data_IF_805210602610
#
_entry.id   IF_805210602610
#
_cell.length_a   1.000
_cell.length_b   1.000
_cell.length_c   1.000
_cell.angle_alpha   90.00
_cell.angle_beta   90.00
_cell.angle_gamma   90.00
#
_symmetry.space_group_name_H-M   'P 1'
#
loop_
_entity.id
_entity.type
_entity.pdbx_description
1 polymer ?
#
# COMPACT_ATOMS: atom_id res chain seq x y z
N UNK A 1 -13.46 1.46 1.92
CA UNK A 1 -13.17 1.35 0.43
C UNK A 1 -12.71 3.23 0.15
N UNK A 2 -11.26 2.88 -0.37
CA UNK A 2 -10.68 4.52 -1.14
C UNK A 2 -11.26 5.11 -2.19
N UNK A 3 -11.44 6.13 -2.01
CA UNK A 3 -11.81 6.86 -3.64
C UNK A 3 -11.46 8.39 -3.92
N UNK A 4 -10.67 8.39 -4.80
CA UNK A 4 -10.14 9.55 -5.19
C UNK A 4 -10.19 9.95 -6.47
N UNK A 5 -11.17 11.06 -7.01
CA UNK A 5 -11.80 11.04 -8.55
C UNK A 5 -12.31 10.01 -8.96
N UNK A 6 -13.05 9.40 -8.71
CA UNK A 6 -13.58 8.03 -9.33
C UNK A 6 -15.74 8.48 -9.85
N UNK A 7 -15.93 9.51 -10.22
CA UNK A 7 -16.72 9.84 -10.70
C UNK A 7 -17.69 8.67 -11.49
N UNK A 8 -16.91 8.43 -12.40
CA UNK A 8 -16.60 7.25 -13.44
C UNK A 8 -16.77 5.65 -12.93
N UNK A 9 -16.25 5.56 -11.93
CA UNK A 9 -16.44 4.30 -11.93
C UNK A 9 -17.29 3.60 -10.74
N UNK A 10 -17.92 4.67 -9.58
CA UNK A 10 -18.74 4.60 -8.32
C UNK A 10 -19.79 4.05 -8.98
N UNK A 11 -20.59 4.62 -9.96
CA UNK A 11 -22.16 3.88 -10.42
C UNK A 11 -22.35 2.73 -10.50
N UNK A 12 -21.01 1.91 -11.26
CA UNK A 12 -20.44 0.60 -11.60
C UNK A 12 -20.57 -0.36 -10.68
N UNK A 13 -19.84 0.36 -9.48
CA UNK A 13 -19.39 -0.54 -8.39
C UNK A 13 -20.60 -0.16 -7.48
N UNK A 14 -21.65 1.06 -6.87
CA UNK A 14 -22.78 0.77 -6.46
C UNK A 14 -23.88 -0.58 -6.98
N UNK A 15 -23.87 -1.00 -8.20
CA UNK A 15 -24.53 -1.67 -9.08
C UNK A 15 -24.33 -2.92 -8.45
N UNK A 16 -22.60 -3.57 -8.53
CA UNK A 16 -22.02 -4.39 -8.49
C UNK A 16 -22.04 -4.84 -6.84
N UNK A 17 -21.21 -4.13 -5.90
CA UNK A 17 -22.14 -4.40 -4.41
C UNK A 17 -23.23 -4.98 -4.36
N UNK A 18 -24.04 -4.01 -4.65
CA UNK A 18 -25.31 -4.13 -4.38
C UNK A 18 -26.07 -5.37 -4.22
N UNK A 19 -25.68 -6.29 -5.46
CA UNK A 19 -25.47 -7.27 -6.01
C UNK A 19 -25.28 -8.42 -4.70
N UNK A 20 -24.02 -8.20 -4.71
CA UNK A 20 -23.40 -8.89 -3.74
C UNK A 20 -23.66 -9.11 -2.11
N UNK A 21 -24.21 -7.80 -1.61
CA UNK A 21 -24.93 -7.35 -0.45
C UNK A 21 -26.20 -8.53 -0.44
N UNK A 22 -26.99 -8.25 -1.42
CA UNK A 22 -28.19 -9.16 -1.53
C UNK A 22 -28.19 -10.73 -1.38
N UNK A 23 -26.62 -11.32 -2.00
CA UNK A 23 -26.32 -12.62 -1.82
C UNK A 23 -25.71 -13.07 -0.48
N UNK A 24 -24.75 -12.14 0.19
CA UNK A 24 -24.69 -12.09 2.18
C UNK A 24 -25.30 -12.05 2.83
N UNK A 25 -26.59 -11.10 2.34
CA UNK A 25 -28.09 -11.19 3.19
C UNK A 25 -28.63 -12.37 3.41
N UNK A 26 -28.48 -13.36 1.94
CA UNK A 26 -29.60 -14.43 2.42
C UNK A 26 -28.25 -15.71 2.64
N UNK A 27 -27.13 -15.78 2.73
CA UNK A 27 -26.48 -16.15 3.93
C UNK A 27 -25.97 -16.05 5.20
N UNK A 28 -26.81 -15.04 5.63
CA UNK A 28 -27.02 -14.44 7.11
C UNK A 28 -25.77 -13.51 7.43
N UNK A 29 -25.30 -12.94 6.83
CA UNK A 29 -24.69 -11.88 6.82
C UNK A 29 -25.46 -9.92 6.01
N UNK A 30 -24.20 -9.67 7.26
CA UNK A 30 -24.53 -8.17 7.16
C UNK A 30 -23.48 -7.40 6.21
N UNK A 31 -23.90 -6.60 5.52
CA UNK A 31 -22.54 -5.96 4.69
C UNK A 31 -22.57 -4.12 5.57
N UNK A 32 -21.44 -3.91 6.27
CA UNK A 32 -21.11 -2.10 6.13
C UNK A 32 -20.27 -1.66 5.27
N UNK A 33 -20.51 -0.81 4.24
CA UNK A 33 -19.63 0.27 3.78
C UNK A 33 -19.37 1.79 4.17
N UNK A 34 -17.88 1.61 4.21
CA UNK A 34 -17.35 3.19 4.22
C UNK A 34 -16.62 3.52 3.25
N UNK A 35 -17.19 4.61 2.71
CA UNK A 35 -16.33 4.84 1.35
C UNK A 35 -15.77 5.99 1.85
N UNK A 36 -14.19 6.12 1.48
CA UNK A 36 -13.24 7.22 2.06
C UNK A 36 -12.67 7.94 0.87
N UNK A 37 -13.77 9.32 0.50
CA UNK A 37 -12.87 10.18 -0.43
C UNK A 37 -12.04 11.16 0.09
N UNK A 38 -10.81 10.79 -0.12
CA UNK A 38 -9.36 11.36 -0.20
C UNK A 38 -9.02 12.79 -0.75
N UNK A 39 -10.70 13.58 -0.23
CA UNK A 39 -10.41 14.61 -1.29
C UNK A 39 -10.50 15.25 -2.89
N UNK A 40 -11.20 14.57 -3.36
CA UNK A 40 -11.73 14.29 -4.66
C UNK A 40 -12.40 16.12 -5.15
N UNK A 41 -11.86 16.35 -6.37
CA UNK A 41 -11.90 17.10 -6.78
C UNK A 41 -13.18 17.51 -8.04
N UNK A 42 -13.83 16.11 -8.33
CA UNK A 42 -14.48 15.94 -9.04
C UNK A 42 -16.12 15.42 -8.55
N UNK A 43 -16.74 14.98 -9.22
CA UNK A 43 -18.31 14.42 -8.67
C UNK A 43 -18.62 13.25 -7.47
N UNK A 44 -17.52 12.54 -7.36
CA UNK A 44 -16.83 11.53 -6.38
C UNK A 44 -17.73 11.82 -4.88
N UNK A 45 -17.29 13.29 -4.38
CA UNK A 45 -18.33 13.52 -3.09
C UNK A 45 -19.53 13.32 -2.85
N UNK A 46 -20.26 13.95 -4.19
CA UNK A 46 -21.57 14.23 -4.78
C UNK A 46 -22.51 12.69 -4.90
N UNK A 47 -21.64 12.26 -5.65
CA UNK A 47 -22.15 10.60 -5.70
C UNK A 47 -22.02 9.73 -4.24
N UNK A 48 -20.99 9.69 -3.88
CA UNK A 48 -21.23 9.17 -2.03
C UNK A 48 -22.39 9.72 -1.02
N UNK A 49 -22.60 11.71 -1.25
CA UNK A 49 -23.94 11.49 -0.71
C UNK A 49 -25.11 10.99 -0.68
N UNK A 50 -25.37 10.96 -2.09
CA UNK A 50 -26.48 10.48 -3.13
C UNK A 50 -26.60 8.90 -2.56
N UNK A 51 -25.27 8.05 -2.32
CA UNK A 51 -25.34 6.59 -2.21
C UNK A 51 -25.63 6.94 -0.43
N UNK A 52 -25.05 7.43 0.13
CA UNK A 52 -25.57 7.48 1.35
C UNK A 52 -26.85 7.78 2.41
N UNK A 53 -27.49 8.64 1.57
CA UNK A 53 -28.87 8.65 1.46
C UNK A 53 -29.36 7.89 1.35
N UNK A 54 -29.38 6.92 0.13
CA UNK A 54 -30.64 6.02 -0.54
C UNK A 54 -30.05 4.72 0.01
N UNK A 55 -28.91 4.24 0.47
CA UNK A 55 -28.76 3.12 1.16
C UNK A 55 -27.93 3.12 2.23
N UNK A 56 -28.69 4.10 3.15
CA UNK A 56 -27.95 4.23 4.49
C UNK A 56 -26.11 3.71 4.37
N UNK A 57 -25.31 4.30 3.61
CA UNK A 57 -24.07 4.22 3.16
C UNK A 57 -23.33 5.31 4.39
N UNK A 58 -22.13 4.34 4.69
CA UNK A 58 -20.75 5.41 5.35
C UNK A 58 -20.11 5.89 4.48
N UNK A 59 -19.84 7.59 4.84
CA UNK A 59 -18.56 7.60 4.06
C UNK A 59 -17.80 8.45 5.30
N UNK A 60 -16.39 9.14 4.67
CA UNK A 60 -15.78 9.87 5.04
C UNK A 60 -15.08 11.13 4.22
N UNK A 61 -15.18 12.00 4.50
CA UNK A 61 -14.44 12.67 3.17
C UNK A 61 -12.94 13.72 4.12
N UNK A 62 -12.08 13.97 3.33
CA UNK A 62 -10.84 14.27 3.58
C UNK A 62 -10.62 16.06 3.51
N UNK A 63 -10.09 16.43 4.38
CA UNK A 63 -10.04 18.06 3.89
C UNK A 63 -9.44 18.30 2.83
N UNK A 64 -8.43 17.79 2.26
CA UNK A 64 -7.59 17.75 0.83
C UNK A 64 -7.20 15.96 0.86
N UNK A 65 -6.31 15.99 -0.25
CA UNK A 65 -5.50 14.71 -0.73
C UNK A 65 -4.31 14.54 0.29
N UNK A 66 -5.02 13.49 0.88
CA UNK A 66 -3.74 12.58 1.92
C UNK A 66 -3.10 11.55 1.80
N UNK A 67 -3.51 10.82 0.58
CA UNK A 67 -2.92 9.37 0.00
C UNK A 67 -3.90 8.48 0.03
N UNK A 68 -3.89 7.29 -0.50
CA UNK A 68 -4.48 5.89 -0.15
C UNK A 68 -4.09 5.44 1.05
N UNK A 69 -3.12 5.79 1.40
CA UNK A 69 -2.52 4.84 2.64
C UNK A 69 -3.20 5.63 3.69
N UNK A 70 -3.45 6.76 3.68
CA UNK A 70 -4.45 7.39 4.61
C UNK A 70 -5.74 7.05 5.00
N UNK A 71 -6.40 7.14 3.54
CA UNK A 71 -7.93 6.60 3.06
C UNK A 71 -7.92 5.04 3.80
N UNK A 72 -6.99 3.91 3.53
CA UNK A 72 -7.22 2.31 3.80
C UNK A 72 -7.51 2.92 5.42
N UNK A 73 -6.18 3.40 6.11
CA UNK A 73 -6.28 3.55 7.48
C UNK A 73 -7.69 3.71 8.11
N UNK A 74 -7.75 5.33 7.39
CA UNK A 74 -9.08 5.38 7.94
C UNK A 74 -10.27 4.62 8.05
N UNK A 75 -10.37 4.25 6.85
CA UNK A 75 -11.88 3.11 6.48
C UNK A 75 -11.42 1.86 7.38
N UNK A 76 -10.29 1.57 7.99
CA UNK A 76 -10.09 0.22 9.31
C UNK A 76 -10.09 0.96 10.31
N UNK A 77 -10.05 2.42 10.48
CA UNK A 77 -10.49 2.87 11.99
C UNK A 77 -11.81 2.81 12.50
N UNK A 78 -12.45 3.11 11.16
CA UNK A 78 -14.27 3.26 11.34
C UNK A 78 -14.81 2.20 11.26
N UNK A 79 -14.19 1.00 10.62
CA UNK A 79 -14.95 -0.20 10.47
C UNK A 79 -15.51 -0.87 11.34
N UNK A 80 -16.50 -1.34 11.65
CA UNK A 80 -17.24 -2.30 12.78
C UNK A 80 -17.48 -3.35 12.77
N UNK A 81 -17.61 -4.01 11.58
CA UNK A 81 -18.13 -5.53 11.09
C UNK A 81 -16.39 -7.02 11.64
N UNK A 82 -16.97 -7.65 12.07
CA UNK A 82 -16.50 -8.81 12.35
C UNK A 82 -14.72 -9.36 11.29
N UNK A 83 -15.73 -8.97 10.21
CA UNK A 83 -14.45 -8.62 9.22
C UNK A 83 -14.61 -7.49 8.68
N UNK A 84 -13.13 -7.63 8.13
CA UNK A 84 -13.54 -6.03 7.08
C UNK A 84 -12.69 -6.16 6.00
N UNK A 85 -13.27 -5.74 4.65
CA UNK A 85 -12.26 -5.90 3.39
C UNK A 85 -11.98 -4.92 2.92
N UNK A 86 -10.84 -4.86 2.04
CA UNK A 86 -10.20 -3.63 1.41
C UNK A 86 -10.88 -4.09 -0.10
N UNK A 87 -11.56 -3.12 -0.76
CA UNK A 87 -11.56 -2.86 -2.40
C UNK A 87 -11.07 -1.48 -2.73
N UNK A 88 -10.74 -1.19 -4.06
CA UNK A 88 -10.37 -0.49 -4.98
C UNK A 88 -11.73 -0.36 -5.72
N UNK A 89 -11.95 0.79 -5.89
CA UNK A 89 -13.85 1.65 -6.59
C UNK A 89 -13.55 0.70 -8.15
N UNK A 90 -12.37 0.76 -8.87
CA UNK A 90 -12.62 0.43 -10.33
C UNK A 90 -12.59 -1.33 -10.91
N UNK A 91 -13.24 -1.88 -9.90
CA UNK A 91 -14.06 -2.91 -10.50
C UNK A 91 -13.21 -4.41 -11.02
N UNK A 92 -11.53 -3.67 -10.75
CA UNK A 92 -10.47 -4.89 -11.15
C UNK A 92 -10.86 -6.42 -10.40
N UNK A 93 -11.44 -5.65 -8.80
CA UNK A 93 -11.18 -6.85 -8.06
C UNK A 93 -12.55 -7.45 -8.17
N UNK A 94 -12.81 -8.45 -8.54
CA UNK A 94 -14.37 -9.19 -8.47
C UNK A 94 -15.07 -9.21 -6.89
N UNK A 95 -16.18 -8.49 -6.33
CA UNK A 95 -16.77 -8.43 -5.33
C UNK A 95 -17.62 -9.41 -4.93
N UNK A 96 -17.58 -10.08 -6.24
CA UNK A 96 -18.27 -11.78 -5.45
C UNK A 96 -17.10 -12.61 -5.07
N UNK A 97 -15.86 -12.17 -5.16
CA UNK A 97 -14.78 -13.43 -3.49
C UNK A 97 -15.17 -12.79 -2.39
N UNK A 98 -16.06 -11.33 -1.60
CA UNK A 98 -16.61 -11.51 -1.30
C UNK A 98 -16.90 -13.06 0.02
N UNK A 99 -17.73 -13.27 -0.96
CA UNK A 99 -18.62 -14.63 -0.46
C UNK A 99 -18.01 -15.57 -0.19
N UNK A 100 -16.45 -15.95 -0.94
CA UNK A 100 -15.70 -17.43 -0.87
C UNK A 100 -14.24 -16.94 0.50
N UNK A 101 -14.14 -15.34 0.62
CA UNK A 101 -13.31 -15.29 1.53
C UNK A 101 -14.02 -14.92 2.93
N UNK A 102 -15.22 -15.08 3.10
CA UNK A 102 -16.57 -14.58 4.62
C UNK A 102 -16.13 -16.67 4.92
N UNK A 103 -16.51 -17.60 3.58
CA UNK A 103 -16.73 -18.45 4.01
C UNK A 103 -15.17 -19.56 4.48
N UNK A 104 -14.07 -19.06 3.89
CA UNK A 104 -12.82 -19.19 4.08
C UNK A 104 -12.50 -18.82 5.55
N UNK A 105 -12.89 -17.49 5.92
CA UNK A 105 -12.38 -17.11 7.25
C UNK A 105 -13.41 -17.71 8.64
N UNK A 106 -14.20 -18.30 8.22
CA UNK A 106 -15.64 -18.60 8.86
C UNK A 106 -15.19 -20.17 9.44
N UNK A 107 -14.34 -20.99 8.43
CA UNK A 107 -14.43 -22.49 8.40
C UNK A 107 -13.23 -22.68 8.66
N UNK A 108 -12.24 -21.85 9.28
CA UNK A 108 -10.59 -21.86 8.75
C UNK A 108 -9.95 -21.03 9.97
N UNK A 109 -9.00 -21.53 10.34
CA UNK A 109 -7.25 -20.79 11.11
C UNK A 109 -7.17 -19.48 10.51
N UNK A 110 -7.50 -18.95 9.60
CA UNK A 110 -6.89 -18.01 8.55
C UNK A 110 -7.59 -16.48 9.26
N UNK A 111 -6.72 -15.87 9.06
CA UNK A 111 -6.91 -14.77 9.95
C UNK A 111 -7.22 -13.55 8.80
N UNK A 112 -6.81 -13.37 7.60
CA UNK A 112 -6.50 -12.75 6.45
C UNK A 112 -6.76 -13.62 4.98
N UNK A 113 -7.88 -13.55 4.54
CA UNK A 113 -7.88 -14.16 2.84
C UNK A 113 -7.25 -12.74 2.33
N UNK A 114 -6.12 -13.02 1.50
CA UNK A 114 -5.99 -12.06 0.28
C UNK A 114 -6.20 -13.05 -1.22
N UNK A 115 -6.01 -11.81 -2.05
CA UNK A 115 -6.33 -11.80 -3.48
C UNK A 115 -4.64 -11.63 -4.41
N UNK A 116 -4.13 -12.34 -5.27
CA UNK A 116 -3.07 -12.43 -5.80
C UNK A 116 -3.36 -11.99 -7.02
N UNK A 117 -2.80 -11.34 -8.34
CA UNK A 117 -2.94 -11.25 -9.82
C UNK A 117 -1.70 -12.65 -10.28
N UNK A 118 -2.32 -13.80 -10.92
CA UNK A 118 -1.28 -14.90 -11.09
C UNK A 118 -0.56 -14.44 -12.74
N UNK A 119 -1.62 -13.60 -13.67
CA UNK A 119 -0.81 -12.94 -14.75
C UNK A 119 -1.12 -11.58 -14.90
N UNK A 120 0.10 -11.11 -16.05
CA UNK A 120 0.74 -10.09 -16.08
C UNK A 120 0.01 -9.74 -17.45
N UNK A 121 -0.99 -10.44 -17.86
CA UNK A 121 -1.12 -10.03 -19.47
C UNK A 121 -1.79 -8.75 -19.15
N UNK A 122 -0.78 -7.85 -20.79
CA UNK A 122 -1.39 -6.96 -20.87
C UNK A 122 -0.55 -5.37 -20.05
N UNK A 123 0.49 -5.82 -19.50
CA UNK A 123 1.70 -5.12 -18.93
C UNK A 123 2.51 -4.79 -19.68
N UNK A 124 3.48 -3.58 -19.53
CA UNK A 124 5.07 -3.37 -20.24
C UNK A 124 5.75 -4.96 -20.15
N UNK A 125 6.21 -5.31 -20.32
CA UNK A 125 7.52 -6.45 -20.01
C UNK A 125 8.69 -6.06 -19.36
N UNK A 126 8.77 -4.76 -19.68
CA UNK A 126 9.84 -4.06 -18.99
C UNK A 126 9.23 -3.87 -17.38
N UNK A 127 8.20 -3.60 -17.17
CA UNK A 127 7.23 -2.74 -16.02
C UNK A 127 7.68 -4.16 -14.83
N UNK A 128 6.83 -5.36 -15.88
CA UNK A 128 6.81 -6.38 -14.72
C UNK A 128 8.08 -7.30 -14.26
N UNK A 129 9.54 -6.92 -15.05
CA UNK A 129 10.33 -7.08 -15.06
C UNK A 129 11.22 -6.55 -13.69
N UNK A 130 10.81 -5.42 -13.38
CA UNK A 130 11.07 -4.76 -12.45
C UNK A 130 10.07 -4.73 -11.20
N UNK A 131 8.82 -4.67 -11.27
CA UNK A 131 8.25 -5.53 -10.08
C UNK A 131 8.53 -6.72 -9.59
N UNK A 132 8.91 -7.53 -10.62
CA UNK A 132 9.30 -8.79 -10.06
C UNK A 132 10.75 -8.82 -9.28
N UNK A 133 11.46 -7.97 -9.78
CA UNK A 133 13.16 -7.51 -9.33
C UNK A 133 12.61 -6.78 -7.92
N UNK A 134 12.06 -6.19 -7.67
CA UNK A 134 11.27 -5.41 -6.47
C UNK A 134 10.83 -6.22 -5.31
N UNK A 135 9.75 -7.19 -5.55
CA UNK A 135 9.76 -8.10 -4.59
C UNK A 135 10.39 -9.23 -4.19
N UNK A 136 11.30 -9.96 -5.50
CA UNK A 136 12.86 -10.04 -4.71
C UNK A 136 13.59 -9.76 -3.94
N UNK A 137 13.71 -8.47 -4.08
CA UNK A 137 14.91 -7.61 -3.28
C UNK A 137 14.18 -7.33 -1.82
N UNK A 138 13.08 -6.56 -1.77
CA UNK A 138 12.00 -6.56 -0.80
C UNK A 138 12.37 -7.82 -0.11
N UNK A 139 11.66 -8.60 -0.16
CA UNK A 139 11.56 -10.10 0.34
C UNK A 139 13.21 -10.41 1.21
N UNK A 140 13.92 -10.41 0.28
CA UNK A 140 15.47 -10.73 0.88
C UNK A 140 15.88 -9.64 2.06
N UNK A 141 15.83 -8.07 2.08
CA UNK A 141 15.99 -7.22 2.76
C UNK A 141 15.24 -6.64 3.92
N UNK A 142 13.91 -7.11 4.03
CA UNK A 142 13.09 -6.57 4.69
C UNK A 142 12.45 -8.34 5.86
N UNK A 143 12.19 -7.56 6.98
CA UNK A 143 11.50 -8.16 7.92
C UNK A 143 9.84 -8.64 7.55
N UNK A 144 9.62 -8.21 6.19
CA UNK A 144 8.05 -8.05 6.05
C UNK A 144 7.82 -9.29 5.08
N UNK A 145 7.15 -10.20 4.97
CA UNK A 145 7.02 -11.48 3.74
C UNK A 145 5.82 -10.62 2.73
N UNK A 146 6.13 -10.09 1.55
CA UNK A 146 5.36 -9.41 0.68
C UNK A 146 5.38 -10.68 -0.16
N UNK A 147 4.20 -11.18 -0.75
CA UNK A 147 3.67 -11.79 -2.02
C UNK A 147 3.98 -11.38 -2.96
N UNK A 148 4.06 -11.66 -4.31
CA UNK A 148 4.47 -11.03 -5.55
C UNK A 148 3.10 -11.26 -6.27
N UNK A 149 2.90 -9.99 -6.64
CA UNK A 149 1.34 -10.07 -7.14
C UNK A 149 0.39 -9.88 -6.32
N UNK A 150 0.21 -9.15 -5.34
CA UNK A 150 -0.60 -9.23 -3.89
C UNK A 150 -1.13 -7.93 -4.07
N UNK A 151 -2.34 -7.67 -4.41
CA UNK A 151 -3.20 -6.81 -3.91
C UNK A 151 -3.71 -6.21 -2.84
N UNK A 152 -4.17 -5.38 -2.71
CA UNK A 152 -4.71 -4.60 -1.57
C UNK A 152 -6.13 -5.25 -1.32
N UNK A 153 -6.92 -5.86 -2.40
CA UNK A 153 -8.03 -6.57 -1.70
C UNK A 153 -8.08 -7.87 -0.75
N UNK A 154 -8.36 -7.69 -0.04
CA UNK A 154 -8.29 -8.72 1.14
C UNK A 154 -9.70 -8.76 2.15
N UNK A 155 -9.65 -9.78 2.81
CA UNK A 155 -10.48 -9.98 4.20
C UNK A 155 -9.90 -10.38 5.08
N UNK A 156 -9.83 -9.58 6.81
CA UNK A 156 -9.27 -9.72 7.28
C UNK A 156 -10.42 -9.99 8.79
N UNK A 157 -10.02 -10.70 9.57
CA UNK A 157 -10.61 -11.23 11.03
C UNK A 157 -10.39 -9.65 12.13
N UNK A 158 -10.86 -9.18 12.52
CA UNK A 158 -11.43 -7.91 13.25
C UNK A 158 -9.68 -7.66 14.27
N UNK A 159 -9.11 -8.90 14.77
CA UNK A 159 -7.32 -9.40 15.48
C UNK A 159 -6.83 -8.95 14.31
N UNK A 160 -6.67 -8.51 13.15
CA UNK A 160 -5.65 -8.57 12.43
C UNK A 160 -5.76 -6.65 12.52
N UNK A 161 -7.51 -6.51 12.37
CA UNK A 161 -7.04 -5.13 11.66
C UNK A 161 -6.70 -4.14 13.24
N UNK A 162 -6.75 -4.77 14.14
CA UNK A 162 -6.95 -4.65 15.37
C UNK A 162 -5.14 -4.11 15.31
N UNK A 163 -4.45 -5.26 15.25
CA UNK A 163 -3.21 -5.01 14.65
C UNK A 163 -2.68 -4.33 14.34
N UNK A 164 -3.34 -3.87 13.51
CA UNK A 164 -2.83 -3.20 12.07
C UNK A 164 -3.04 -1.78 12.44
N UNK A 165 -3.87 -1.28 13.13
CA UNK A 165 -4.25 0.25 13.63
C UNK A 165 -3.12 0.49 14.61
N UNK A 166 -2.53 -0.29 15.31
CA UNK A 166 -1.79 -0.33 16.42
C UNK A 166 -0.47 0.50 15.95
N UNK A 167 -0.31 0.07 14.60
CA UNK A 167 1.09 0.64 13.71
C UNK A 167 0.74 2.38 13.44
N UNK A 168 0.99 3.12 13.97
CA UNK A 168 0.74 4.68 13.37
C UNK A 168 2.15 5.33 12.59
N UNK A 169 2.58 4.52 12.15
CA UNK A 169 3.46 5.05 11.69
C UNK A 169 2.75 6.48 10.37
N UNK A 170 3.45 7.48 9.68
CA UNK A 170 2.73 8.53 9.01
C UNK A 170 3.43 7.99 7.56
N UNK A 171 4.48 7.56 7.87
CA UNK A 171 5.04 7.06 6.15
C UNK A 171 4.42 5.34 6.44
N UNK A 172 3.14 5.12 5.60
CA UNK A 172 2.17 3.91 5.64
C UNK A 172 2.85 3.09 4.39
N UNK A 173 3.12 2.32 4.36
CA UNK A 173 3.26 1.13 3.63
C UNK A 173 2.47 0.03 3.27
N UNK A 174 0.76 -0.45 3.02
CA UNK A 174 -0.52 -1.61 3.75
C UNK A 174 0.50 -2.66 3.17
N UNK A 175 0.99 -2.50 2.29
CA UNK A 175 1.36 -4.11 1.56
C UNK A 175 2.49 -4.36 2.76
N UNK A 176 3.33 -3.82 3.28
CA UNK A 176 4.28 -4.67 3.66
C UNK A 176 3.53 -4.70 5.58
N UNK A 177 3.25 -3.79 5.91
CA UNK A 177 2.38 -3.45 6.85
C UNK A 177 1.89 -5.21 7.22
N UNK A 178 1.25 -5.60 6.33
CA UNK A 178 0.36 -6.67 6.14
C UNK A 178 1.14 -8.34 6.48
N UNK A 179 2.05 -7.88 5.94
CA UNK A 179 2.70 -9.42 5.92
C UNK A 179 3.77 -9.11 7.10
N UNK A 180 4.13 -8.16 7.72
CA UNK A 180 4.68 -7.32 9.28
C UNK A 180 3.70 -7.80 10.60
N UNK A 181 2.91 -8.31 10.46
CA UNK A 181 1.82 -8.17 11.39
C UNK A 181 1.71 -9.78 11.83
N UNK A 182 2.05 -10.60 11.08
CA UNK A 182 2.41 -11.98 11.41
C UNK A 182 1.23 -12.99 11.52
N UNK A 183 0.16 -12.71 10.82
CA UNK A 183 -1.00 -13.31 10.32
C UNK A 183 -0.83 -14.36 9.62
N UNK A 184 -2.22 -15.65 9.84
CA UNK A 184 -1.80 -16.64 8.83
C UNK A 184 -2.86 -15.76 7.77
N UNK A 185 -2.16 -15.29 6.62
CA UNK A 185 -3.19 -15.45 5.65
C UNK A 185 -3.09 -16.25 4.07
N UNK A 186 -4.34 -16.21 3.82
CA UNK A 186 -4.82 -17.53 2.46
C UNK A 186 -4.75 -16.43 1.41
N UNK A 187 -4.00 -16.87 0.46
CA UNK A 187 -4.27 -16.24 -0.82
C UNK A 187 -5.29 -16.89 -1.63
N UNK A 188 -5.33 -16.31 -2.10
CA UNK A 188 -6.86 -16.57 -3.44
C UNK A 188 -6.20 -15.43 -5.23
N UNK A 189 -5.95 -16.96 -5.89
CA UNK A 189 -5.97 -16.32 -7.10
C UNK A 189 -6.71 -16.20 -8.34
N UNK A 190 -6.54 -14.84 -8.70
CA UNK A 190 -7.31 -14.68 -9.74
C UNK A 190 -6.81 -13.87 -11.21
N UNK A 191 -7.52 -13.97 -11.87
CA UNK A 191 -7.53 -13.25 -13.10
C UNK A 191 -7.91 -11.91 -13.30
N UNK A 192 -6.53 -11.20 -13.82
CA UNK A 192 -7.03 -9.58 -13.53
C UNK A 192 -8.20 -9.32 -14.59
N UNK A 193 -9.24 -8.66 -13.87
CA UNK A 193 -10.11 -7.93 -14.72
C UNK A 193 -9.82 -6.26 -15.33
N UNK A 194 -9.91 -5.77 -16.44
CA UNK A 194 -9.83 -4.88 -17.37
C UNK A 194 -10.56 -3.73 -16.37
N UNK A 195 -10.07 -2.56 -15.91
CA UNK A 195 -11.09 -1.28 -15.51
C UNK A 195 -12.22 -1.07 -15.89
N UNK A 196 -13.68 -1.02 -15.42
CA UNK A 196 -14.70 -0.72 -15.92
C UNK A 196 -14.44 0.58 -16.25
N UNK A 197 -13.95 1.82 -15.85
CA UNK A 197 -13.71 3.18 -15.95
C UNK A 197 -12.58 3.64 -15.65
N UNK A 198 -12.51 4.99 -15.93
CA UNK A 198 -10.84 5.84 -15.56
C UNK A 198 -9.62 5.12 -16.68
N UNK A 199 -8.41 6.00 -15.83
CA UNK A 199 -6.98 5.88 -16.44
C UNK A 199 -6.41 5.87 -14.99
N UNK A 200 -5.13 4.74 -15.20
CA UNK A 200 -4.16 4.52 -13.73
C UNK A 200 -3.57 5.79 -13.55
N UNK A 201 -3.75 6.53 -12.70
CA UNK A 201 -3.03 7.42 -11.75
C UNK A 201 -1.38 7.40 -11.59
N UNK A 202 -0.70 5.86 -11.69
CA UNK A 202 0.33 5.81 -11.31
C UNK A 202 1.24 6.09 -12.29
N UNK A 203 2.11 6.69 -12.41
CA UNK A 203 3.02 6.60 -13.43
C UNK A 203 4.35 6.02 -13.00
N UNK A 204 5.48 6.03 -13.90
CA UNK A 204 6.69 4.72 -13.71
C UNK A 204 7.74 5.54 -11.73
N UNK A 205 7.50 7.06 -12.46
CA UNK A 205 8.23 7.63 -10.78
C UNK A 205 7.86 7.77 -9.78
N UNK A 206 6.28 7.48 -9.65
CA UNK A 206 5.50 7.18 -8.26
C UNK A 206 5.33 5.70 -7.99
N UNK A 207 5.70 4.62 -9.14
CA UNK A 207 5.70 3.82 -8.10
C UNK A 207 7.11 3.28 -7.89
N UNK A 208 8.25 3.96 -8.62
CA UNK A 208 9.14 4.13 -7.72
C UNK A 208 9.47 4.38 -6.86
N UNK A 209 9.44 5.89 -6.73
CA UNK A 209 9.17 6.36 -5.46
C UNK A 209 8.28 4.97 -3.78
N UNK A 210 7.29 4.60 -4.66
CA UNK A 210 6.78 4.48 -3.92
C UNK A 210 7.35 2.67 -3.26
N UNK A 211 7.91 2.02 -4.05
CA UNK A 211 9.00 1.04 -4.05
C UNK A 211 10.12 1.42 -3.01
N UNK A 212 10.65 2.76 -3.63
CA UNK A 212 11.89 3.20 -2.52
C UNK A 212 12.14 3.26 -1.06
N UNK A 213 10.10 4.11 -0.93
CA UNK A 213 9.54 4.36 0.50
C UNK A 213 9.36 2.82 1.37
N UNK A 214 8.94 1.93 -0.02
CA UNK A 214 8.56 0.59 0.90
C UNK A 214 10.40 0.02 1.30
N UNK A 215 11.29 0.22 0.87
CA UNK A 215 12.38 -0.21 1.07
C UNK A 215 12.95 0.40 2.42
N UNK A 216 12.80 1.73 2.80
CA UNK A 216 13.28 2.63 3.34
C UNK A 216 12.62 2.02 4.76
N UNK A 217 11.44 1.79 4.72
CA UNK A 217 10.03 1.41 6.11
C UNK A 217 10.57 0.22 6.86
N UNK A 218 11.00 -0.92 6.00
CA UNK A 218 11.14 -2.28 6.13
C UNK A 218 11.99 -2.73 6.31
N UNK A 219 13.29 -2.18 6.20
CA UNK A 219 14.70 -2.62 6.00
C UNK A 219 15.41 -1.34 6.18
N UNK A 220 16.79 -1.85 7.09
CA UNK A 220 18.01 -1.17 7.22
C UNK A 220 18.99 -1.60 5.95
N UNK A 221 18.96 -2.42 4.77
CA UNK A 221 19.39 -2.84 3.86
C UNK A 221 20.06 -1.32 3.41
N UNK A 222 19.96 -0.18 3.01
CA UNK A 222 20.22 0.97 2.31
C UNK A 222 21.40 1.44 3.57
N UNK A 223 20.66 1.16 4.61
CA UNK A 223 22.14 1.67 5.54
C UNK A 223 23.09 1.14 5.90
N UNK A 224 23.67 0.31 4.99
CA UNK A 224 24.63 -0.41 4.69
C UNK A 224 25.58 -0.15 3.60
N UNK A 225 24.70 0.29 2.68
CA UNK A 225 25.08 1.05 1.46
C UNK A 225 26.39 1.64 1.48
N UNK A 226 26.45 3.10 3.21
CA UNK A 226 27.61 3.46 3.24
C UNK A 226 29.24 2.64 3.52
N UNK A 227 28.80 1.80 4.46
CA UNK A 227 29.92 0.84 5.25
C UNK A 227 30.49 -0.04 3.83
N UNK A 228 29.63 -0.13 2.70
CA UNK A 228 30.33 -0.76 1.60
C UNK A 228 30.74 0.31 0.85
N UNK A 229 30.44 1.03 0.38
CA UNK A 229 31.21 2.64 -0.26
C UNK A 229 32.81 2.70 0.01
N UNK A 230 32.38 2.95 1.64
CA UNK A 230 33.66 2.99 2.43
C UNK A 230 35.17 1.90 2.40
N UNK A 231 34.20 0.64 2.39
CA UNK A 231 35.32 -0.31 1.60
C UNK A 231 35.83 -0.56 0.81
N UNK A 232 35.11 -0.18 -0.17
CA UNK A 232 35.35 -0.14 -2.25
C UNK A 232 36.33 0.93 -1.84
N UNK A 233 36.10 2.21 -1.21
CA UNK A 233 37.09 3.08 -1.58
C UNK A 233 38.16 2.68 -0.65
N UNK A 234 38.46 1.92 0.34
CA UNK A 234 39.49 1.81 0.88
C UNK A 234 40.45 0.37 0.23
N UNK A 235 39.59 -0.31 -0.22
CA UNK A 235 40.43 -1.33 -1.15
C UNK A 235 41.14 -1.02 -2.48
N UNK A 236 40.11 0.33 -3.03
CA UNK A 236 40.70 1.30 -4.40
C UNK A 236 42.06 1.84 -4.03
N UNK A 237 42.31 2.71 -2.60
CA UNK A 237 42.94 3.15 -2.01
C UNK A 237 44.35 2.30 -2.09
N UNK A 238 44.03 1.03 -1.36
CA UNK A 238 45.34 0.60 -1.00
C UNK A 238 45.81 0.03 -1.79
N UNK A 239 44.76 -0.56 -2.81
CA UNK A 239 45.55 -0.99 -4.68
C UNK A 239 46.61 0.01 -4.86
N UNK A 240 46.15 1.43 -5.31
CA UNK A 240 46.68 2.19 -5.80
C UNK A 240 47.87 2.21 -5.14
N UNK A 241 47.74 2.35 -3.70
CA UNK A 241 49.01 2.61 -3.10
C UNK A 241 50.22 1.70 -2.88
N UNK A 242 50.03 0.45 -3.04
CA UNK A 242 50.67 -0.97 -2.92
C UNK A 242 50.72 -1.49 -3.99
N UNK A 243 49.91 -1.59 -5.31
CA UNK A 243 50.17 -1.98 -6.63
C UNK A 243 50.37 -1.62 -7.52
N UNK A 244 49.60 -0.56 -7.68
CA UNK A 244 50.25 1.06 -8.40
C UNK A 244 50.92 1.43 -8.79
N UNK A 245 51.74 1.63 -7.13
CA UNK A 245 52.80 2.67 -6.40
C UNK A 245 52.26 4.12 -7.33
N UNK A 246 51.06 4.54 -7.79
CA UNK A 246 51.38 5.81 -8.46
C UNK A 246 49.72 6.23 -7.86
N UNK A 247 49.72 7.25 -6.45
CA UNK A 247 47.84 7.56 -6.54
C UNK A 247 47.64 9.19 -7.02
N UNK A 248 46.34 8.48 -7.89
CA UNK A 248 45.50 9.55 -8.64
C UNK A 248 44.74 10.21 -7.27
N UNK A 249 45.33 11.26 -6.97
CA UNK A 249 44.87 11.82 -5.76
C UNK A 249 43.67 12.67 -6.28
N UNK A 250 43.25 13.25 -7.02
CA UNK A 250 42.10 14.16 -7.87
C UNK A 250 41.29 12.84 -7.70
N UNK A 251 40.68 12.02 -8.51
CA UNK A 251 40.36 10.83 -8.74
C UNK A 251 39.88 9.87 -7.20
N UNK A 252 40.72 9.84 -6.64
CA UNK A 252 39.88 9.42 -5.09
C UNK A 252 39.11 10.50 -4.57
N UNK A 253 39.62 11.74 -4.52
CA UNK A 253 39.01 12.97 -3.77
C UNK A 253 37.69 12.75 -4.82
N UNK A 254 37.61 12.63 -6.08
CA UNK A 254 35.94 12.65 -6.55
C UNK A 254 35.43 11.15 -6.01
N UNK A 255 35.87 10.54 -5.85
CA UNK A 255 34.85 9.40 -5.61
C UNK A 255 34.88 8.93 -4.16
N UNK A 256 35.31 10.08 -3.43
CA UNK A 256 35.22 9.56 -2.06
C UNK A 256 34.12 10.57 -1.26
N UNK A 257 33.89 12.19 -2.24
CA UNK A 257 32.82 13.28 -2.27
C UNK A 257 31.60 12.63 -2.92
N UNK A 258 31.98 11.92 -4.15
CA UNK A 258 30.12 11.12 -4.25
C UNK A 258 29.85 9.69 -3.74
N UNK A 259 30.65 9.52 -2.80
CA UNK A 259 30.15 8.63 -1.76
C UNK A 259 29.72 8.88 -0.53
N UNK A 260 30.11 9.96 0.04
CA UNK A 260 30.11 11.04 0.72
C UNK A 260 28.60 11.53 0.41
N UNK A 261 28.67 11.81 -0.71
CA UNK A 261 26.89 12.76 -0.91
C UNK A 261 25.88 11.79 -0.82
N UNK A 262 26.40 10.34 -1.81
CA UNK A 262 25.41 9.15 -1.88
C UNK A 262 24.60 8.77 -0.36
N UNK A 263 26.19 8.85 0.72
CA UNK A 263 25.55 8.12 1.84
C UNK A 263 24.93 9.50 2.80
N UNK A 264 24.92 10.75 2.82
CA UNK A 264 24.37 11.86 2.72
C UNK A 264 22.62 11.67 2.74
N UNK A 265 22.37 11.37 1.47
CA UNK A 265 21.24 11.63 0.70
C UNK A 265 20.56 9.82 1.51
N UNK A 266 21.33 9.19 1.55
CA UNK A 266 20.23 8.06 2.26
C UNK A 266 20.22 8.20 3.72
N UNK A 267 20.98 8.66 4.46
CA UNK A 267 20.46 9.35 5.84
C UNK A 267 19.40 10.18 5.60
N UNK A 268 19.46 10.99 4.82
CA UNK A 268 18.29 11.92 4.72
C UNK A 268 16.71 11.18 4.40
N UNK A 269 16.79 9.97 3.68
CA UNK A 269 15.62 9.86 3.63
C UNK A 269 15.01 8.71 5.24
N UNK A 270 16.04 8.33 5.57
CA UNK A 270 15.55 7.92 6.83
C UNK A 270 15.45 8.96 7.66
N UNK A 271 15.83 10.12 7.98
CA UNK A 271 15.91 10.87 9.04
C UNK A 271 14.20 11.79 8.14
N UNK A 272 14.08 12.07 7.27
CA UNK A 272 12.53 12.76 6.92
C UNK A 272 11.62 11.47 7.39
N UNK A 273 12.05 10.29 7.41
CA UNK A 273 11.02 9.78 8.24
C UNK A 273 10.51 9.75 9.45
N UNK A 274 11.93 9.41 10.16
CA UNK A 274 11.78 9.96 11.45
C UNK A 274 11.19 10.88 11.88
N UNK A 275 11.37 12.83 11.01
CA UNK A 275 11.20 13.65 11.41
C UNK A 275 9.75 13.85 11.16
N UNK A 276 9.13 12.81 10.23
CA UNK A 276 7.52 12.93 9.97
C UNK A 276 6.62 12.47 11.33
N UNK A 277 7.05 11.17 11.49
CA UNK A 277 6.63 10.41 12.75
C UNK A 277 6.45 11.36 14.24
N UNK A 278 8.26 12.14 14.41
CA UNK A 278 8.09 12.80 15.71
C UNK A 278 7.01 14.08 15.51
N UNK A 279 6.62 14.75 14.30
CA UNK A 279 5.52 15.59 14.37
C UNK A 279 4.59 15.82 15.01
N UNK A 280 3.85 13.89 15.05
CA UNK A 280 2.91 13.34 15.65
C UNK A 280 1.38 14.18 14.98
N UNK A 281 1.72 14.82 13.36
CA UNK A 281 0.40 14.85 12.80
C UNK A 281 -0.24 13.99 12.95
N UNK A 282 -1.74 14.43 12.41
CA UNK A 282 -2.60 13.37 12.28
C UNK A 282 -2.45 12.60 10.57
N UNK A 283 -2.79 11.48 10.46
CA UNK A 283 -2.29 10.88 9.35
C UNK A 283 -3.25 11.54 8.35
N UNK A 284 -4.72 11.66 8.56
CA UNK A 284 -5.58 12.33 7.68
C UNK A 284 -6.60 13.72 8.72
N UNK A 285 -6.87 14.41 7.82
CA UNK A 285 -8.12 15.18 8.64
C UNK A 285 -9.53 14.87 8.27
N UNK A 286 -10.13 14.84 8.74
CA UNK A 286 -11.66 14.68 8.13
C UNK A 286 -12.46 16.33 7.77
N UNK A 287 -13.01 16.49 7.03
CA UNK A 287 -13.96 17.60 6.48
C UNK A 287 -15.03 17.65 7.10
N UNK A 288 -15.69 16.01 6.22
CA UNK A 288 -16.79 16.01 6.25
C UNK A 288 -17.39 14.62 6.75
N UNK A 289 -18.53 13.69 7.50
CA UNK A 289 -18.70 12.50 7.27
C UNK A 289 -20.31 12.12 7.99
N UNK A 290 -21.14 10.98 7.57
CA UNK A 290 -22.09 10.79 8.02
C UNK A 290 -22.06 9.34 9.29
N UNK A 291 -20.63 9.28 9.67
CA UNK A 291 -20.51 8.41 10.86
C UNK A 291 -20.41 9.31 12.20
N UNK A 292 -21.43 8.99 12.75
CA UNK A 292 -21.22 9.14 14.76
C UNK A 292 -19.93 9.12 15.08
N UNK A 293 -19.64 10.49 15.56
CA UNK A 293 -18.07 10.72 16.46
C UNK A 293 -18.23 9.40 17.49
N UNK A 294 -17.10 8.36 17.51
CA UNK A 294 -16.90 7.36 18.27
C UNK A 294 -16.15 8.31 19.68
#
# INVERSE_FOLDING_TARGET
MPCYNEEQALPYFFEAISSVEKTLWTNGHTLEIIYVDDGSKDKTLELLHEEADKNSRKFISFSRNFGKEAAIYAGLQHASGDYISLMDADLQDPPEMLLEMAEILKNSDYDCVATRRVNRDGEPPVRSWFAHKFYQIINKISDADIMDGARDFRMMKRSMVDAILKITEHNRFSKGIFGWVGFKIKWLDFKNRERVAGVTKWSFWKLFKYALDGIVDFSDALLKIPYILGAIYLLIYLFERFVVRYIRVDSLIVLGVLAILLSLGIFGMYIKNIYADTRNRPIYIIRETNIDKI
#
